data_IF_212005664453
#
_entry.id   IF_212005664453
#
_cell.length_a   1.000
_cell.length_b   1.000
_cell.length_c   1.000
_cell.angle_alpha   90.00
_cell.angle_beta   90.00
_cell.angle_gamma   90.00
#
_symmetry.space_group_name_H-M   'P 1'
#
loop_
_entity.id
_entity.type
_entity.pdbx_description
1 polymer ?
#
# COMPACT_ATOMS: atom_id res chain seq x y z
N UNK A 1 -5.88 -6.67 -9.08
CA UNK A 1 -4.92 -5.55 -9.78
C UNK A 1 -4.20 -4.81 -8.17
N UNK A 2 -3.61 -4.54 -7.82
CA UNK A 2 -2.81 -3.43 -6.84
C UNK A 2 -3.53 -2.64 -6.62
N UNK A 3 -3.81 -1.85 -5.86
CA UNK A 3 -4.77 -0.75 -4.95
C UNK A 3 -3.70 -0.16 -4.26
N UNK A 4 -3.33 1.34 -4.11
CA UNK A 4 -3.14 1.87 -3.33
C UNK A 4 -3.72 3.25 -2.64
N UNK A 5 -3.74 2.89 -1.32
CA UNK A 5 -4.36 3.45 -0.36
C UNK A 5 -4.14 4.82 0.54
N UNK A 6 -4.54 5.46 0.27
CA UNK A 6 -3.85 6.16 1.49
C UNK A 6 -3.94 5.96 3.12
N UNK A 7 -3.35 6.25 4.15
CA UNK A 7 -3.64 5.69 5.41
C UNK A 7 -4.45 7.15 6.14
N UNK A 8 -5.52 6.83 6.25
CA UNK A 8 -6.24 7.59 7.57
C UNK A 8 -6.16 7.72 8.86
N UNK A 9 -5.39 6.79 9.24
CA UNK A 9 -4.75 6.81 10.95
C UNK A 9 -6.27 5.96 11.32
N UNK A 10 -7.38 4.94 10.55
CA UNK A 10 -7.99 4.04 11.31
C UNK A 10 -7.64 2.80 10.95
N UNK A 11 -8.14 1.88 11.56
CA UNK A 11 -7.79 0.33 10.75
C UNK A 11 -8.23 0.06 9.39
N UNK A 12 -9.55 0.71 8.88
CA UNK A 12 -9.72 0.62 7.72
C UNK A 12 -9.04 1.41 6.41
N UNK A 13 -8.49 0.52 5.68
CA UNK A 13 -8.07 1.59 4.64
C UNK A 13 -8.16 2.93 4.12
N UNK A 14 -7.52 3.76 3.69
CA UNK A 14 -7.88 5.21 3.29
C UNK A 14 -8.42 5.59 2.41
N UNK A 15 -8.33 6.10 1.69
CA UNK A 15 -8.95 6.69 0.46
C UNK A 15 -7.86 5.96 -0.69
N UNK A 16 -8.65 5.53 -1.75
CA UNK A 16 -8.00 4.98 -2.40
C UNK A 16 -7.14 5.72 -3.76
N UNK A 17 -6.44 5.88 -3.77
CA UNK A 17 -6.11 7.06 -4.72
C UNK A 17 -5.44 6.15 -6.41
N UNK A 18 -5.09 4.61 -6.79
CA UNK A 18 -5.14 4.56 -7.79
C UNK A 18 -4.98 3.12 -7.64
N UNK A 19 -5.04 2.82 -8.79
CA UNK A 19 -5.10 1.24 -9.31
C UNK A 19 -3.86 0.76 -10.27
N UNK A 20 -3.17 -0.40 -10.15
CA UNK A 20 -2.11 -1.25 -10.72
C UNK A 20 -2.46 -2.11 -11.55
N UNK A 21 -1.71 -2.71 -12.84
CA UNK A 21 -1.41 -4.11 -12.79
C UNK A 21 -0.75 -4.69 -12.39
N UNK A 22 0.61 -3.95 -11.86
CA UNK A 22 2.05 -4.60 -11.62
C UNK A 22 2.28 -3.68 -10.00
N UNK A 23 3.31 -4.54 -9.27
CA UNK A 23 3.30 -4.37 -8.02
C UNK A 23 4.00 -2.80 -8.22
N UNK A 24 5.43 -2.60 -9.36
CA UNK A 24 6.38 -1.84 -9.46
C UNK A 24 5.11 -0.54 -9.84
N UNK A 25 4.44 -0.94 -10.67
CA UNK A 25 4.09 0.49 -10.91
C UNK A 25 2.85 1.00 -9.78
N UNK A 26 2.55 0.00 -8.81
CA UNK A 26 2.03 0.68 -7.43
C UNK A 26 3.05 1.68 -7.28
N UNK A 27 4.31 1.08 -6.94
CA UNK A 27 5.28 1.54 -5.92
C UNK A 27 5.40 2.79 -6.42
N UNK A 28 5.87 2.96 -7.96
CA UNK A 28 6.03 4.18 -8.79
C UNK A 28 5.54 5.38 -8.34
N UNK A 29 3.85 4.74 -8.24
CA UNK A 29 2.89 6.02 -7.87
C UNK A 29 2.85 6.21 -6.25
N UNK A 30 3.02 5.56 -5.26
CA UNK A 30 2.84 5.82 -4.62
C UNK A 30 4.50 6.63 -3.89
N UNK A 31 5.59 6.19 -4.46
CA UNK A 31 6.59 7.17 -4.51
C UNK A 31 6.25 8.55 -4.73
N UNK A 32 5.59 8.96 -5.39
CA UNK A 32 5.34 10.14 -6.13
C UNK A 32 3.93 10.68 -5.04
N UNK A 33 2.93 10.24 -4.53
CA UNK A 33 1.78 10.21 -3.25
C UNK A 33 2.58 10.86 -2.08
N UNK A 34 3.19 9.63 -1.62
CA UNK A 34 3.52 9.20 -0.12
C UNK A 34 5.20 9.60 0.27
N UNK A 35 5.49 10.52 1.37
CA UNK A 35 6.53 10.67 1.18
C UNK A 35 7.16 9.31 2.28
N UNK A 36 6.85 7.93 1.85
CA UNK A 36 7.75 7.21 2.52
C UNK A 36 9.18 6.82 2.42
N UNK A 37 9.38 6.29 3.47
CA UNK A 37 10.96 5.76 4.23
C UNK A 37 11.02 4.22 3.67
N UNK A 38 10.06 3.59 4.87
CA UNK A 38 10.55 2.05 5.02
C UNK A 38 9.56 1.43 4.37
N UNK A 39 9.07 -0.01 3.66
CA UNK A 39 8.12 -0.53 3.27
C UNK A 39 8.63 -2.01 3.55
N UNK A 40 6.94 -2.93 4.33
CA UNK A 40 6.73 -3.60 4.34
C UNK A 40 5.75 -4.57 3.62
N UNK A 41 6.20 -5.75 3.94
CA UNK A 41 5.42 -6.64 2.55
C UNK A 41 4.78 -7.72 3.87
N UNK A 42 3.39 -8.26 3.83
CA UNK A 42 3.30 -8.83 4.57
C UNK A 42 1.96 -9.72 3.48
N UNK A 43 1.74 -11.25 4.00
CA UNK A 43 1.07 -12.01 2.96
C UNK A 43 -0.04 -12.44 4.23
N UNK A 44 -0.88 -12.53 3.59
CA UNK A 44 -2.25 -12.90 4.96
C UNK A 44 -2.78 -13.81 3.56
N UNK A 45 -3.09 -15.30 3.31
CA UNK A 45 -3.90 -16.04 2.71
C UNK A 45 -3.84 -15.65 1.38
N UNK A 46 -4.95 -14.86 0.56
CA UNK A 46 -5.14 -14.46 -0.49
C UNK A 46 -4.50 -13.08 -0.94
N UNK A 47 -4.23 -12.45 0.01
CA UNK A 47 -4.29 -11.04 0.42
C UNK A 47 -2.68 -11.00 0.34
N UNK A 48 -2.55 -9.38 -0.11
CA UNK A 48 -0.64 -8.97 -0.11
C UNK A 48 -1.08 -7.54 0.39
N UNK A 49 -0.28 -7.57 1.03
CA UNK A 49 -0.34 -5.77 1.79
C UNK A 49 1.38 -5.27 1.37
N UNK A 50 1.12 -3.94 1.35
CA UNK A 50 2.88 -3.70 1.16
C UNK A 50 2.79 -2.34 2.25
N UNK A 51 3.04 -2.12 3.20
CA UNK A 51 2.71 -1.05 4.41
C UNK A 51 3.93 0.16 3.88
N UNK A 52 3.31 1.08 3.23
CA UNK A 52 4.44 2.57 3.12
C UNK A 52 4.60 2.81 4.69
N UNK A 53 5.99 3.16 5.54
CA UNK A 53 5.83 3.68 6.88
C UNK A 53 6.76 4.75 6.58
N UNK A 54 6.97 5.74 7.61
CA UNK A 54 7.93 7.01 7.91
C UNK A 54 8.84 6.72 8.30
N UNK A 55 9.88 7.39 9.02
CA UNK A 55 10.94 6.89 9.36
C UNK A 55 10.81 6.26 10.89
N UNK A 56 9.45 6.95 11.66
CA UNK A 56 9.46 6.19 12.35
C UNK A 56 8.48 4.97 12.62
N UNK A 57 8.67 4.13 11.53
CA UNK A 57 7.54 3.54 11.22
C UNK A 57 6.31 3.41 12.01
N UNK A 58 5.28 4.65 11.27
CA UNK A 58 4.34 4.88 11.60
C UNK A 58 3.35 4.68 9.89
N UNK A 59 2.56 3.83 9.62
CA UNK A 59 1.85 4.10 8.04
C UNK A 59 1.33 5.27 7.63
N UNK A 60 1.69 5.38 6.56
CA UNK A 60 1.10 6.28 5.70
C UNK A 60 0.45 5.95 4.53
N UNK A 61 0.50 4.75 4.16
CA UNK A 61 -0.38 4.36 3.33
C UNK A 61 -0.13 2.70 2.84
N UNK A 62 -0.72 2.43 2.03
CA UNK A 62 -1.21 0.55 1.91
C UNK A 62 -0.89 0.26 0.40
N UNK A 63 -0.50 -0.23 -0.04
CA UNK A 63 -0.80 -1.59 -1.28
C UNK A 63 -1.49 -2.34 -0.97
N UNK A 64 -2.45 -2.76 -1.67
CA UNK A 64 -2.95 -4.06 -1.70
C UNK A 64 -3.60 -5.02 -2.86
N UNK A 65 -3.27 -6.34 -2.83
CA UNK A 65 -3.63 -7.35 -4.10
C UNK A 65 -4.67 -7.83 -3.55
N UNK A 66 -5.16 -8.41 -3.11
CA UNK A 66 -6.27 -9.70 -3.43
C UNK A 66 -6.47 -10.71 -4.51
N UNK A 67 -5.69 -12.32 -4.01
CA UNK A 67 -5.91 -13.21 -5.38
C UNK A 67 -7.20 -13.64 -5.24
N UNK A 68 -7.55 -13.76 -6.57
CA UNK A 68 -8.54 -14.80 -6.52
C UNK A 68 -8.10 -16.09 -6.76
N UNK A 69 -8.99 -16.98 -5.68
CA UNK A 69 -8.40 -18.59 -5.09
C UNK A 69 -9.83 -19.37 -5.41
#
# INVERSE_FOLDING_TARGET
MWKLYKWNGHYIMGDLISKHSSEDAALKKASKEINFTFVEKVKRGKETLIWLDDSAHNPLGVIVRKTRG
#
